data_IF_243426413454
#
_entry.id   IF_243426413454
#
_cell.length_a   1.000
_cell.length_b   1.000
_cell.length_c   1.000
_cell.angle_alpha   90.00
_cell.angle_beta   90.00
_cell.angle_gamma   90.00
#
_symmetry.space_group_name_H-M   'P 1'
#
loop_
_entity.id
_entity.type
_entity.pdbx_description
1 polymer ?
#
# COMPACT_ATOMS: atom_id res chain seq x y z
N UNK A 1 -28.98 -0.54 6.57
CA UNK A 1 -29.31 -0.07 8.22
C UNK A 1 -29.37 -1.76 8.84
N UNK A 2 -28.24 -2.52 9.01
CA UNK A 2 -28.91 -4.15 9.38
C UNK A 2 -29.93 -3.88 10.78
N UNK A 3 -31.24 -3.73 10.89
CA UNK A 3 -31.93 -3.61 11.77
C UNK A 3 -32.42 -4.83 12.25
N UNK A 4 -32.19 -5.89 11.63
CA UNK A 4 -32.32 -7.34 11.95
C UNK A 4 -31.10 -8.37 12.94
N UNK A 5 -31.78 -8.73 13.86
CA UNK A 5 -30.65 -9.32 15.24
C UNK A 5 -30.24 -10.17 14.41
N UNK A 6 -30.72 -11.16 13.86
CA UNK A 6 -29.99 -12.14 13.19
C UNK A 6 -28.49 -11.82 12.14
N UNK A 7 -28.72 -10.76 11.40
CA UNK A 7 -27.32 -10.18 11.19
C UNK A 7 -26.69 -9.52 11.78
N UNK A 8 -26.75 -9.21 12.92
CA UNK A 8 -26.12 -8.85 13.69
C UNK A 8 -24.10 -8.92 13.99
N UNK A 9 -23.76 -10.32 13.63
CA UNK A 9 -22.69 -10.12 13.41
C UNK A 9 -21.75 -9.68 11.81
N UNK A 10 -22.87 -9.00 11.22
CA UNK A 10 -22.31 -8.04 10.23
C UNK A 10 -22.28 -6.92 10.04
N UNK A 11 -22.67 -6.26 11.75
CA UNK A 11 -22.66 -5.05 11.76
C UNK A 11 -21.29 -4.32 11.93
N UNK A 12 -19.76 -4.77 11.86
CA UNK A 12 -19.06 -4.23 11.72
C UNK A 12 -17.91 -4.00 10.52
N UNK A 13 -18.82 -4.96 9.71
CA UNK A 13 -18.70 -4.27 8.37
C UNK A 13 -19.57 -3.64 7.68
N UNK A 14 -20.85 -3.12 7.95
CA UNK A 14 -21.62 -2.24 7.68
C UNK A 14 -21.46 -0.83 7.81
N UNK A 15 -20.23 -0.88 9.01
CA UNK A 15 -19.64 0.55 9.72
C UNK A 15 -18.68 0.65 9.08
N UNK A 16 -17.79 -0.20 9.08
CA UNK A 16 -16.47 -0.07 8.22
C UNK A 16 -17.04 0.74 6.19
N UNK A 17 -18.17 -0.14 5.92
CA UNK A 17 -18.67 0.14 4.30
C UNK A 17 -18.87 1.97 4.22
N UNK A 18 -19.99 2.44 5.74
CA UNK A 18 -20.30 3.75 6.00
C UNK A 18 -19.16 4.53 6.04
N UNK A 19 -17.97 4.47 7.24
CA UNK A 19 -16.76 4.87 7.07
C UNK A 19 -16.08 4.97 5.78
N UNK A 20 -16.10 3.98 4.67
CA UNK A 20 -15.92 4.27 3.17
C UNK A 20 -16.01 5.54 2.65
N UNK A 21 -17.44 5.01 2.70
CA UNK A 21 -18.60 6.27 2.04
C UNK A 21 -18.47 7.75 2.97
N UNK A 22 -18.24 7.88 4.34
CA UNK A 22 -17.68 9.24 4.46
C UNK A 22 -16.74 9.85 4.14
N UNK A 23 -15.35 8.66 4.25
CA UNK A 23 -14.02 9.97 3.92
C UNK A 23 -13.81 9.81 2.47
N UNK A 24 -14.45 9.50 1.17
CA UNK A 24 -14.33 9.02 0.45
C UNK A 24 -13.65 10.33 -0.35
N UNK A 25 -14.27 12.00 -0.08
CA UNK A 25 -14.31 12.97 -0.22
C UNK A 25 -13.29 13.73 0.71
N UNK A 26 -12.41 13.31 1.21
CA UNK A 26 -12.12 13.84 2.76
C UNK A 26 -10.58 14.03 1.79
N UNK A 27 -9.57 15.26 0.86
CA UNK A 27 -8.66 15.13 0.39
C UNK A 27 -7.63 15.30 1.76
N UNK A 28 -7.43 15.62 2.86
CA UNK A 28 -7.17 15.68 3.69
C UNK A 28 -6.51 14.07 4.04
N UNK A 29 -6.68 13.46 3.37
CA UNK A 29 -6.49 11.53 3.46
C UNK A 29 -5.79 11.16 2.37
N UNK A 30 -5.48 12.37 1.14
CA UNK A 30 -4.51 11.64 0.13
C UNK A 30 -3.42 11.81 0.10
N UNK A 31 -2.30 11.09 -0.60
CA UNK A 31 -1.39 11.65 -0.90
C UNK A 31 -1.06 13.06 -2.13
N UNK A 32 -0.13 13.87 -2.21
CA UNK A 32 -0.40 14.61 -2.66
C UNK A 32 0.39 14.46 -4.27
N UNK A 33 1.44 13.22 -4.51
CA UNK A 33 2.35 13.25 -4.92
C UNK A 33 1.57 12.47 -6.45
N UNK A 34 1.43 12.99 -7.46
CA UNK A 34 0.95 12.20 -8.48
C UNK A 34 1.96 11.15 -8.87
N UNK A 35 1.19 9.87 -9.92
CA UNK A 35 1.71 8.60 -10.43
C UNK A 35 2.03 8.99 -11.61
N UNK A 36 2.63 9.86 -12.61
CA UNK A 36 3.09 10.06 -13.79
C UNK A 36 3.84 10.97 -13.94
N UNK A 37 5.16 10.64 -14.72
CA UNK A 37 6.50 11.50 -15.23
C UNK A 37 6.00 12.17 -16.35
N UNK A 38 5.95 13.59 -16.28
CA UNK A 38 6.21 14.15 -18.02
C UNK A 38 7.17 14.08 -17.76
N UNK A 39 7.70 14.83 -19.51
CA UNK A 39 8.41 14.47 -20.44
C UNK A 39 9.67 15.27 -19.89
N UNK A 40 8.61 16.91 -19.62
CA UNK A 40 9.66 17.70 -18.87
C UNK A 40 10.98 17.31 -17.50
N UNK A 41 10.34 16.01 -16.77
CA UNK A 41 11.30 15.57 -15.95
C UNK A 41 10.01 15.99 -14.12
N UNK A 42 8.83 16.25 -14.26
CA UNK A 42 7.97 16.87 -13.08
C UNK A 42 7.23 15.57 -13.14
N UNK A 43 6.56 15.84 -11.63
CA UNK A 43 5.36 15.21 -11.39
C UNK A 43 4.31 16.56 -10.84
N UNK A 44 3.33 15.70 -10.81
CA UNK A 44 2.10 16.40 -10.79
C UNK A 44 1.71 16.46 -9.17
N UNK A 45 1.62 17.84 -8.83
CA UNK A 45 1.08 18.03 -7.50
C UNK A 45 -0.58 18.25 -6.96
N UNK A 46 -0.88 16.95 -6.28
CA UNK A 46 -2.57 17.03 -6.48
C UNK A 46 -2.36 15.99 -5.81
N UNK A 47 -3.50 15.99 -4.92
CA UNK A 47 -4.38 15.14 -4.29
C UNK A 47 -4.85 14.02 -5.25
N UNK A 48 -4.19 12.88 -5.31
CA UNK A 48 -4.88 11.63 -6.09
C UNK A 48 -5.61 10.34 -4.98
N UNK A 49 -4.40 9.38 -4.66
CA UNK A 49 -5.08 8.27 -3.70
C UNK A 49 -5.06 8.41 -2.15
N UNK A 50 -5.41 7.95 -1.82
CA UNK A 50 -5.10 7.21 -0.07
C UNK A 50 -3.78 7.79 0.03
N UNK A 51 -3.65 8.42 1.27
CA UNK A 51 -2.13 8.71 1.94
C UNK A 51 -1.70 6.88 2.37
N UNK A 52 -0.91 7.21 2.98
CA UNK A 52 -0.15 5.45 3.40
C UNK A 52 -0.70 5.31 4.64
N UNK A 53 -0.83 6.53 5.51
CA UNK A 53 -1.22 6.49 6.95
C UNK A 53 -2.86 6.33 6.56
N UNK A 54 -3.58 6.35 5.69
CA UNK A 54 -5.01 6.19 5.46
C UNK A 54 -5.26 5.02 4.88
N UNK A 55 -4.32 4.03 4.11
CA UNK A 55 -4.30 2.56 3.97
C UNK A 55 -3.84 2.10 5.30
N UNK A 56 -2.74 2.24 5.65
CA UNK A 56 -3.06 1.61 7.44
C UNK A 56 -3.60 1.81 8.05
N UNK A 57 -4.08 3.16 8.36
CA UNK A 57 -5.61 3.14 8.91
C UNK A 57 -6.58 1.94 8.69
N UNK A 58 -7.07 2.11 7.58
CA UNK A 58 -7.86 1.31 6.76
C UNK A 58 -7.37 -0.19 7.34
N UNK A 59 -6.12 -0.73 6.36
CA UNK A 59 -5.88 -2.44 7.44
C UNK A 59 -5.87 -2.59 8.84
N UNK A 60 -5.85 -1.85 9.53
CA UNK A 60 -5.90 -1.78 10.87
C UNK A 60 -7.37 -2.34 11.38
N UNK A 61 -8.10 -1.27 10.68
CA UNK A 61 -9.91 -1.73 10.97
C UNK A 61 -9.96 -2.77 10.40
N UNK A 62 -9.39 -2.98 9.43
CA UNK A 62 -9.80 -4.38 8.56
C UNK A 62 -9.91 -5.82 9.36
N UNK A 63 -7.97 -5.35 10.13
CA UNK A 63 -7.76 -6.69 10.59
C UNK A 63 -8.38 -6.66 12.00
N UNK A 64 -8.93 -5.80 13.20
CA UNK A 64 -9.61 -5.48 13.99
C UNK A 64 -10.58 -6.52 13.58
N UNK A 65 -11.64 -6.11 12.82
CA UNK A 65 -12.79 -6.39 12.17
C UNK A 65 -12.48 -7.93 11.73
N UNK A 66 -11.37 -8.46 11.65
CA UNK A 66 -11.44 -10.01 11.78
C UNK A 66 -11.13 -10.77 12.87
N UNK A 67 -10.24 -10.26 13.29
CA UNK A 67 -9.81 -10.73 14.61
C UNK A 67 -11.42 -10.48 15.80
N UNK A 68 -11.97 -9.66 15.79
CA UNK A 68 -13.49 -9.66 16.67
C UNK A 68 -14.68 -10.79 15.84
N UNK A 69 -14.23 -10.88 14.76
CA UNK A 69 -15.20 -12.23 14.06
C UNK A 69 -14.92 -13.00 14.37
N UNK A 70 -13.03 -13.57 14.82
CA UNK A 70 -12.80 -15.28 15.28
C UNK A 70 -13.11 -15.03 16.78
N UNK A 71 -13.26 -13.78 17.51
CA UNK A 71 -13.30 -14.03 19.19
C UNK A 71 -14.61 -14.30 19.00
N UNK A 72 -15.49 -13.43 18.21
CA UNK A 72 -17.00 -13.62 18.77
C UNK A 72 -17.62 -15.05 18.06
N UNK A 73 -16.75 -15.99 16.74
CA UNK A 73 -17.06 -17.46 16.55
C UNK A 73 -16.74 -18.34 17.89
N UNK A 74 -14.99 -18.21 18.11
CA UNK A 74 -14.94 -19.00 19.33
C UNK A 74 -15.30 -18.61 20.82
N UNK A 75 -16.29 -17.42 21.14
CA UNK A 75 -17.52 -17.24 22.16
C UNK A 75 -18.76 -18.06 21.76
N UNK A 76 -19.04 -18.36 20.27
CA UNK A 76 -20.43 -18.61 20.09
C UNK A 76 -20.15 -20.43 20.48
N UNK A 77 -18.71 -21.02 19.96
CA UNK A 77 -18.57 -22.29 20.08
C UNK A 77 -18.41 -22.57 21.50
N UNK A 78 -17.64 -21.78 22.29
CA UNK A 78 -17.83 -21.88 23.82
C UNK A 78 -19.31 -22.48 24.59
N UNK A 79 -20.36 -21.22 24.36
CA UNK A 79 -21.55 -21.29 24.83
C UNK A 79 -22.36 -22.42 24.27
N UNK A 80 -22.40 -22.82 23.22
CA UNK A 80 -22.73 -23.62 22.58
C UNK A 80 -22.38 -25.13 23.05
N UNK A 81 -20.96 -25.40 23.30
CA UNK A 81 -20.48 -26.90 24.16
C UNK A 81 -20.86 -26.38 25.85
N UNK A 82 -21.52 -25.22 26.52
CA UNK A 82 -21.56 -25.18 27.78
C UNK A 82 -23.04 -25.23 27.82
N UNK A 83 -24.01 -25.53 26.54
CA UNK A 83 -25.43 -24.98 26.74
C UNK A 83 -26.32 -23.96 26.92
N UNK A 84 -25.42 -23.09 27.19
CA UNK A 84 -25.40 -21.54 26.95
C UNK A 84 -26.64 -21.35 25.97
N UNK A 85 -26.37 -21.93 24.71
CA UNK A 85 -27.13 -21.64 23.56
C UNK A 85 -27.88 -23.18 23.39
N UNK A 86 -29.11 -23.11 22.70
CA UNK A 86 -29.40 -24.83 22.02
C UNK A 86 -28.81 -24.77 20.63
N UNK A 87 -28.62 -26.30 20.29
CA UNK A 87 -27.77 -27.15 20.20
C UNK A 87 -28.68 -27.18 18.67
N UNK A 88 -28.72 -26.16 17.46
CA UNK A 88 -29.57 -25.74 16.36
C UNK A 88 -28.83 -26.15 15.45
N UNK A 89 -28.90 -25.93 14.10
CA UNK A 89 -28.12 -25.49 13.03
C UNK A 89 -27.33 -24.56 13.03
N UNK A 90 -28.60 -24.03 13.08
CA UNK A 90 -27.96 -22.33 12.78
C UNK A 90 -26.88 -21.64 13.56
N UNK A 91 -26.88 -22.38 15.16
CA UNK A 91 -26.01 -21.93 16.23
C UNK A 91 -24.83 -22.83 16.12
N UNK A 92 -24.56 -24.04 15.37
CA UNK A 92 -23.45 -24.50 14.72
C UNK A 92 -22.82 -23.94 13.61
N UNK A 93 -23.50 -23.44 12.57
CA UNK A 93 -22.75 -22.73 11.46
C UNK A 93 -21.85 -21.28 12.51
N UNK A 94 -23.06 -20.66 13.21
CA UNK A 94 -22.34 -19.25 14.06
C UNK A 94 -20.78 -19.68 14.70
N UNK A 95 -20.69 -21.05 14.96
CA UNK A 95 -19.52 -21.40 15.67
C UNK A 95 -17.90 -21.15 15.25
N UNK A 96 -18.00 -21.16 13.60
CA UNK A 96 -17.12 -20.36 12.74
C UNK A 96 -17.37 -19.13 12.42
N UNK A 97 -15.62 -18.38 12.13
CA UNK A 97 -15.49 -16.99 11.46
C UNK A 97 -16.58 -17.13 10.33
N UNK A 98 -17.30 -15.94 10.52
CA UNK A 98 -18.65 -16.26 9.22
C UNK A 98 -17.99 -15.25 8.07
N UNK A 99 -16.99 -14.32 8.08
CA UNK A 99 -16.04 -13.83 6.88
C UNK A 99 -14.24 -13.88 7.67
N UNK A 100 -13.36 -13.69 6.78
CA UNK A 100 -12.44 -13.04 6.94
C UNK A 100 -11.67 -12.35 5.81
N UNK A 101 -11.62 -11.04 5.77
CA UNK A 101 -11.11 -9.95 4.56
C UNK A 101 -9.60 -9.81 4.32
N UNK A 102 -8.58 -10.52 5.51
CA UNK A 102 -7.23 -10.05 5.01
C UNK A 102 -6.71 -11.19 5.36
N UNK A 103 -6.67 -12.21 4.43
CA UNK A 103 -5.85 -13.13 4.22
C UNK A 103 -4.46 -13.30 4.05
N UNK A 104 -3.56 -13.78 4.78
CA UNK A 104 -1.94 -14.12 4.60
C UNK A 104 -1.26 -13.28 3.19
N UNK A 105 -2.70 -13.92 1.97
CA UNK A 105 -1.82 -13.68 0.90
C UNK A 105 -2.06 -12.25 0.78
N UNK A 106 -3.13 -11.83 0.81
CA UNK A 106 -3.42 -9.98 0.75
C UNK A 106 -2.40 -9.72 1.22
N UNK A 107 -2.70 -10.02 2.74
CA UNK A 107 -1.55 -9.16 3.50
C UNK A 107 -0.10 -8.87 3.02
N UNK A 108 0.69 -10.09 2.25
CA UNK A 108 1.55 -9.68 1.62
C UNK A 108 1.50 -9.09 0.46
N UNK A 109 0.46 -9.24 -0.50
CA UNK A 109 0.08 -8.13 -1.89
C UNK A 109 0.18 -6.50 -0.70
N UNK A 110 -0.86 -6.57 0.21
CA UNK A 110 -0.35 -5.47 0.66
C UNK A 110 0.61 -4.42 0.82
N UNK A 111 1.30 -5.45 1.66
CA UNK A 111 2.68 -4.88 2.25
C UNK A 111 3.75 -4.33 0.99
N UNK A 112 3.55 -5.48 0.08
CA UNK A 112 4.12 -5.34 -1.31
C UNK A 112 4.45 -3.54 -1.63
N UNK A 113 2.95 -3.47 -1.76
CA UNK A 113 2.60 -2.23 -2.54
C UNK A 113 3.10 -0.99 -1.31
N UNK A 114 2.71 -1.34 0.21
CA UNK A 114 2.91 -0.33 1.32
C UNK A 114 4.48 0.17 1.07
N UNK A 115 5.42 -1.26 1.13
CA UNK A 115 6.84 -1.02 1.05
C UNK A 115 7.40 -0.24 0.17
N UNK A 116 6.98 0.40 -1.16
CA UNK A 116 7.05 1.21 -1.76
C UNK A 116 6.84 2.71 -2.09
N UNK A 117 5.78 2.73 -1.02
CA UNK A 117 5.15 3.74 -0.70
C UNK A 117 6.49 5.02 0.42
N UNK A 118 6.25 6.42 -0.30
CA UNK A 118 7.35 7.19 -0.19
C UNK A 118 6.96 7.47 1.72
N UNK A 119 6.00 7.16 2.37
CA UNK A 119 5.99 7.54 4.17
C UNK A 119 5.86 6.41 4.64
N UNK A 120 6.19 4.98 4.37
CA UNK A 120 6.23 4.21 5.14
C UNK A 120 7.63 4.07 5.76
N UNK A 121 7.76 3.65 7.24
CA UNK A 121 8.67 4.27 7.90
C UNK A 121 9.56 3.41 7.99
N UNK A 122 9.57 1.77 7.43
CA UNK A 122 10.26 0.43 7.94
C UNK A 122 9.48 -0.56 6.62
N UNK A 123 10.54 -1.36 7.03
CA UNK A 123 9.86 -2.68 6.10
C UNK A 123 8.87 -3.19 6.90
N UNK A 124 8.57 -4.04 5.71
CA UNK A 124 7.00 -4.78 6.37
C UNK A 124 6.07 -3.72 6.94
N UNK A 125 5.16 -3.11 6.61
CA UNK A 125 4.63 -2.33 7.18
C UNK A 125 3.21 -2.75 7.63
N UNK A 126 2.80 -4.07 6.52
CA UNK A 126 1.02 -4.73 6.59
C UNK A 126 1.66 -5.17 8.16
N UNK A 127 2.32 -6.29 7.66
CA UNK A 127 2.88 -7.58 8.83
C UNK A 127 3.22 -6.66 10.10
N UNK A 128 3.58 -5.57 10.27
CA UNK A 128 3.39 -5.05 11.76
C UNK A 128 2.31 -5.05 12.03
N UNK A 129 1.51 -4.18 11.29
CA UNK A 129 0.00 -4.01 11.38
C UNK A 129 -0.79 -4.89 11.70
N UNK A 130 -0.51 -6.08 11.24
CA UNK A 130 -1.32 -7.46 11.34
C UNK A 130 -1.03 -8.44 12.54
N UNK A 131 0.38 -7.81 12.74
CA UNK A 131 0.96 -8.61 14.39
C UNK A 131 0.48 -8.03 15.93
N UNK A 132 0.39 -6.50 15.25
CA UNK A 132 -0.22 -5.64 16.79
C UNK A 132 -1.42 -6.19 16.95
N UNK A 133 -2.61 -6.50 15.85
CA UNK A 133 -3.97 -6.86 16.21
C UNK A 133 -4.22 -8.70 16.57
N UNK A 134 -3.06 -9.24 15.59
CA UNK A 134 -3.13 -10.75 16.03
C UNK A 134 -2.43 -11.23 17.34
N UNK A 135 -1.33 -10.70 17.57
CA UNK A 135 -0.40 -11.07 18.34
C UNK A 135 -0.52 -9.82 19.44
N UNK A 136 -0.27 -8.87 19.70
CA UNK A 136 -0.19 -7.98 20.79
C UNK A 136 -2.01 -7.53 21.20
N UNK A 137 -2.74 -8.17 20.58
CA UNK A 137 -4.29 -8.41 20.72
C UNK A 137 -5.04 -6.72 20.67
N UNK A 138 -4.22 -5.68 20.29
CA UNK A 138 -4.10 -4.41 20.07
C UNK A 138 -5.60 -4.35 19.11
N UNK A 139 -6.87 -3.26 19.05
CA UNK A 139 -8.45 -3.43 18.34
C UNK A 139 -8.00 -1.85 18.13
N UNK A 140 -8.67 -1.65 16.81
CA UNK A 140 -9.33 -0.58 16.10
C UNK A 140 -10.47 -0.11 15.57
N UNK A 141 -11.37 0.42 16.20
CA UNK A 141 -12.53 0.32 16.26
C UNK A 141 -13.07 1.83 14.70
N UNK A 142 -13.83 1.07 13.88
CA UNK A 142 -14.23 2.10 13.08
C UNK A 142 -15.12 3.04 13.71
N UNK A 143 -14.76 4.78 13.41
CA UNK A 143 -15.59 5.55 13.93
C UNK A 143 -16.44 5.97 13.11
N UNK A 144 -17.75 6.15 13.68
CA UNK A 144 -18.93 6.93 13.13
C UNK A 144 -18.39 8.14 12.54
N UNK A 145 -18.62 8.95 11.46
CA UNK A 145 -18.23 10.18 10.46
C UNK A 145 -19.14 10.56 9.40
N UNK A 146 -19.42 11.99 9.38
CA UNK A 146 -20.54 12.50 8.69
C UNK A 146 -19.68 12.68 7.24
N UNK A 147 -20.85 12.15 6.19
CA UNK A 147 -20.08 12.11 4.80
C UNK A 147 -19.86 13.62 4.40
N UNK A 148 -18.32 13.88 4.24
CA UNK A 148 -18.05 15.26 3.23
C UNK A 148 -18.50 15.43 1.65
N UNK A 149 -19.06 16.53 1.64
CA UNK A 149 -19.41 16.84 -0.01
C UNK A 149 -17.84 16.43 -0.65
N UNK A 150 -18.66 16.49 -1.75
CA UNK A 150 -17.21 16.20 -3.05
C UNK A 150 -17.00 17.65 -3.67
N UNK A 151 -15.48 17.85 -3.01
CA UNK A 151 -15.00 19.33 -3.46
C UNK A 151 -14.27 19.20 -5.07
N UNK A 152 -14.19 20.20 -5.45
CA UNK A 152 -13.09 20.48 -6.80
C UNK A 152 -11.78 19.92 -5.72
N UNK A 153 -11.02 19.50 -7.01
CA UNK A 153 -9.95 19.16 -6.71
C UNK A 153 -8.75 19.72 -7.01
N UNK A 154 -7.93 20.53 -6.41
CA UNK A 154 -7.13 21.61 -6.74
C UNK A 154 -5.80 20.80 -7.19
N UNK A 155 -5.47 21.68 -8.30
CA UNK A 155 -4.10 21.39 -8.89
C UNK A 155 -2.87 22.10 -8.13
N UNK A 156 -2.02 21.80 -7.64
CA UNK A 156 -0.85 22.95 -6.49
C UNK A 156 -0.12 23.35 -7.48
N UNK A 157 0.82 22.24 -8.66
CA UNK A 157 1.51 22.48 -9.56
C UNK A 157 2.10 21.22 -10.19
N UNK A 158 3.42 21.44 -10.18
CA UNK A 158 4.39 20.58 -10.92
C UNK A 158 5.55 20.42 -10.30
N UNK A 159 6.06 19.40 -9.71
CA UNK A 159 7.26 19.40 -9.06
C UNK A 159 8.25 18.40 -9.48
N UNK A 160 10.00 19.57 -9.74
CA UNK A 160 10.95 19.15 -10.50
C UNK A 160 11.27 17.49 -10.05
N UNK A 161 11.44 16.33 -10.70
CA UNK A 161 12.28 15.57 -10.30
C UNK A 161 13.33 14.59 -11.10
N UNK A 162 13.16 15.34 -12.37
CA UNK A 162 13.94 14.26 -13.23
C UNK A 162 13.78 12.71 -13.89
N UNK A 163 14.34 12.27 -13.62
CA UNK A 163 13.99 10.95 -13.84
C UNK A 163 13.75 10.23 -12.04
N UNK A 164 13.20 10.65 -11.58
CA UNK A 164 13.52 10.57 -10.10
C UNK A 164 15.12 10.45 -9.21
N UNK A 165 16.03 11.29 -10.06
CA UNK A 165 17.30 11.47 -9.80
C UNK A 165 17.93 12.58 -9.12
N UNK A 166 17.35 13.91 -9.65
CA UNK A 166 17.05 15.35 -9.38
C UNK A 166 18.19 15.57 -8.49
N UNK A 167 17.62 15.76 -7.18
CA UNK A 167 18.06 16.23 -5.71
C UNK A 167 18.15 15.05 -4.39
N UNK A 168 17.87 13.84 -5.32
CA UNK A 168 17.85 12.85 -3.98
C UNK A 168 17.32 10.97 -4.92
N UNK A 169 18.52 10.74 -5.63
CA UNK A 169 18.49 10.07 -6.44
C UNK A 169 17.63 8.19 -6.18
N UNK A 170 17.34 7.80 -7.02
CA UNK A 170 16.51 6.38 -6.61
C UNK A 170 16.99 5.35 -6.97
N UNK A 171 17.09 4.40 -6.32
CA UNK A 171 17.43 2.99 -7.67
C UNK A 171 16.42 1.95 -7.94
N UNK A 172 15.01 2.40 -7.20
CA UNK A 172 14.21 1.62 -7.27
C UNK A 172 14.06 -0.24 -6.69
N UNK A 173 13.74 -1.56 -7.34
CA UNK A 173 13.51 -2.13 -6.72
C UNK A 173 15.38 -3.12 -6.62
N UNK A 174 16.32 -1.89 -6.98
CA UNK A 174 17.78 -2.67 -7.45
C UNK A 174 18.07 -3.08 -5.70
N UNK A 175 18.42 -4.09 -5.45
CA UNK A 175 18.78 -4.38 -4.06
C UNK A 175 20.31 -5.01 -3.92
N UNK A 176 21.77 -4.34 -3.68
CA UNK A 176 23.05 -4.66 -4.07
C UNK A 176 23.01 -5.95 -3.00
N UNK A 177 22.67 -5.97 -1.48
CA UNK A 177 22.76 -7.24 -0.92
C UNK A 177 22.15 -8.43 -1.57
N UNK A 178 20.96 -8.39 -1.87
CA UNK A 178 20.47 -9.34 -2.79
C UNK A 178 21.58 -9.54 -3.98
N UNK A 179 21.83 -8.62 -4.80
CA UNK A 179 22.86 -9.06 -6.03
C UNK A 179 24.17 -9.41 -5.64
N UNK A 180 24.62 -9.46 -4.30
CA UNK A 180 26.13 -9.99 -3.80
C UNK A 180 25.22 -11.26 -2.88
N UNK A 181 24.35 -11.85 -2.59
CA UNK A 181 24.26 -12.69 -1.78
C UNK A 181 23.75 -14.22 -2.42
N UNK A 182 22.78 -13.93 -3.63
CA UNK A 182 22.08 -14.61 -4.32
C UNK A 182 22.54 -16.15 -4.81
N UNK A 183 23.88 -15.80 -5.19
CA UNK A 183 24.74 -16.86 -5.90
C UNK A 183 24.92 -17.67 -4.86
N UNK A 184 25.01 -17.32 -3.28
CA UNK A 184 25.21 -18.65 -2.32
C UNK A 184 23.77 -18.71 -1.87
N UNK A 185 22.76 -18.26 -1.51
CA UNK A 185 21.54 -18.37 -1.27
C UNK A 185 20.10 -19.36 -1.97
N UNK A 186 20.29 -18.91 -3.60
CA UNK A 186 19.74 -19.43 -4.16
C UNK A 186 20.72 -19.92 -5.39
N UNK A 187 21.36 -21.13 -5.26
CA UNK A 187 22.43 -21.46 -6.47
C UNK A 187 21.38 -21.84 -7.67
N UNK A 188 20.28 -22.35 -7.98
CA UNK A 188 19.64 -23.10 -8.79
C UNK A 188 18.93 -21.66 -9.49
N UNK A 189 19.22 -20.65 -9.61
CA UNK A 189 18.46 -19.13 -10.12
C UNK A 189 19.10 -19.23 -11.38
N UNK A 190 18.51 -18.66 -12.22
CA UNK A 190 19.48 -18.27 -13.47
C UNK A 190 20.38 -17.10 -13.00
N UNK A 191 20.17 -16.53 -12.67
CA UNK A 191 20.71 -15.14 -12.31
C UNK A 191 20.94 -14.45 -10.79
N UNK A 192 21.77 -13.51 -10.45
CA UNK A 192 21.77 -12.63 -9.29
C UNK A 192 20.54 -11.81 -9.21
N UNK A 193 20.65 -11.14 -10.25
CA UNK A 193 19.25 -10.16 -10.35
C UNK A 193 18.35 -10.74 -11.66
N UNK A 194 17.09 -9.64 -11.69
CA UNK A 194 16.76 -9.20 -12.76
C UNK A 194 16.69 -8.03 -13.48
N UNK A 195 16.22 -7.96 -14.76
CA UNK A 195 15.71 -6.90 -15.48
C UNK A 195 14.84 -6.33 -15.70
N UNK A 196 14.20 -5.52 -16.49
CA UNK A 196 12.97 -4.99 -16.50
C UNK A 196 13.01 -4.77 -17.96
N UNK A 197 12.05 -4.53 -18.63
CA UNK A 197 11.73 -4.68 -19.83
C UNK A 197 12.66 -3.07 -20.67
N UNK A 198 12.67 -2.03 -19.35
CA UNK A 198 13.62 -1.08 -19.81
C UNK A 198 15.29 -1.01 -19.56
N UNK A 199 15.40 -2.35 -19.22
CA UNK A 199 16.95 -3.10 -19.18
C UNK A 199 17.43 -2.61 -18.04
N UNK A 200 16.56 -2.05 -16.90
CA UNK A 200 17.74 -1.75 -15.42
C UNK A 200 17.38 -2.76 -14.99
N UNK A 201 18.73 -2.62 -13.17
CA UNK A 201 18.49 -3.68 -12.84
C UNK A 201 17.69 -4.08 -11.52
N UNK A 202 16.99 -4.59 -11.20
CA UNK A 202 16.17 -4.92 -10.21
C UNK A 202 16.94 -6.42 -9.22
N UNK A 203 15.82 -6.95 -8.59
CA UNK A 203 16.36 -8.05 -7.22
C UNK A 203 15.69 -8.70 -8.14
N UNK A 204 15.95 -9.82 -7.89
CA UNK A 204 15.84 -11.11 -8.92
C UNK A 204 13.87 -11.42 -8.28
N UNK A 205 13.11 -11.53 -9.72
CA UNK A 205 11.65 -11.70 -9.39
C UNK A 205 11.84 -12.65 -10.49
N UNK A 206 10.18 -13.66 -10.36
CA UNK A 206 9.71 -14.61 -11.36
C UNK A 206 8.79 -13.95 -11.32
N UNK A 207 8.35 -13.69 -13.42
CA UNK A 207 7.15 -13.66 -13.56
C UNK A 207 6.09 -14.75 -13.89
N UNK A 208 4.75 -14.21 -14.17
CA UNK A 208 3.20 -15.10 -14.05
C UNK A 208 2.50 -14.66 -14.91
N UNK A 209 1.30 -14.68 -15.24
CA UNK A 209 0.68 -14.15 -16.44
C UNK A 209 -0.23 -12.73 -15.51
N UNK A 210 -0.28 -12.68 -14.12
CA UNK A 210 -0.98 -12.08 -13.43
C UNK A 210 0.04 -11.76 -12.06
N UNK A 211 0.01 -10.66 -11.63
CA UNK A 211 -0.03 -10.23 -9.97
C UNK A 211 -0.23 -11.87 -9.03
N UNK A 212 0.55 -12.27 -8.28
CA UNK A 212 0.79 -13.53 -7.78
C UNK A 212 1.61 -13.11 -6.80
N UNK A 213 0.65 -14.17 -5.73
CA UNK A 213 1.53 -14.26 -4.11
C UNK A 213 1.22 -15.70 -4.21
N UNK A 214 2.20 -16.05 -4.08
CA UNK A 214 2.77 -17.68 -3.24
C UNK A 214 1.79 -18.02 -1.61
N UNK A 215 0.47 -18.78 -1.94
CA UNK A 215 -0.17 -18.26 -0.28
C UNK A 215 0.58 -19.20 0.76
N UNK A 216 0.74 -20.47 0.05
CA UNK A 216 1.60 -21.05 1.09
C UNK A 216 2.69 -20.94 1.79
N UNK A 217 3.42 -20.15 0.73
CA UNK A 217 4.36 -19.47 1.45
C UNK A 217 4.16 -17.78 2.35
N UNK A 218 3.13 -17.17 1.80
CA UNK A 218 2.86 -16.59 2.36
C UNK A 218 2.23 -16.35 4.27
N UNK A 219 1.62 -17.37 4.26
CA UNK A 219 1.17 -18.13 4.98
C UNK A 219 1.79 -18.33 5.90
N UNK A 220 2.84 -19.46 5.96
CA UNK A 220 4.16 -19.82 6.63
C UNK A 220 4.59 -18.74 6.93
N UNK A 221 5.00 -17.81 6.15
CA UNK A 221 5.58 -16.84 6.43
C UNK A 221 4.94 -15.63 7.59
N UNK A 222 4.29 -15.59 7.39
CA UNK A 222 3.20 -14.57 8.27
C UNK A 222 2.62 -15.10 9.54
N UNK A 223 2.23 -16.04 9.32
CA UNK A 223 1.85 -16.99 10.75
C UNK A 223 2.95 -17.63 11.31
N UNK A 224 4.37 -18.30 10.78
CA UNK A 224 5.39 -18.80 11.56
C UNK A 224 6.76 -18.52 11.70
N UNK A 225 6.95 -17.36 10.23
CA UNK A 225 8.08 -16.70 10.86
C UNK A 225 8.27 -15.45 10.84
N UNK A 226 7.13 -14.73 11.00
CA UNK A 226 7.05 -12.98 11.29
C UNK A 226 6.79 -13.02 12.66
N UNK A 227 7.40 -13.47 13.78
CA UNK A 227 7.43 -13.47 15.03
C UNK A 227 7.63 -11.89 15.94
N UNK A 228 7.78 -11.31 17.01
CA UNK A 228 8.00 -10.03 17.69
C UNK A 228 9.45 -9.65 17.64
N UNK A 229 10.15 -10.98 17.37
CA UNK A 229 11.61 -10.37 17.42
C UNK A 229 11.88 -9.69 15.80
N UNK A 230 11.07 -10.70 15.02
CA UNK A 230 11.63 -10.39 13.79
C UNK A 230 11.20 -9.07 13.73
N UNK A 231 9.55 -8.72 13.64
CA UNK A 231 8.67 -7.72 13.41
C UNK A 231 10.15 -6.33 14.61
N UNK A 232 10.90 -6.30 15.20
CA UNK A 232 11.52 -5.42 16.24
C UNK A 232 12.74 -5.44 15.42
N UNK A 233 13.37 -6.46 14.90
CA UNK A 233 14.71 -6.61 13.88
C UNK A 233 13.97 -5.30 12.45
N UNK A 234 12.97 -5.67 11.71
CA UNK A 234 12.36 -4.72 10.67
C UNK A 234 12.12 -3.61 10.80
N UNK A 235 11.59 -2.83 12.23
CA UNK A 235 11.63 -1.72 12.17
C UNK A 235 12.67 -0.10 11.87
N UNK A 236 14.13 -1.29 11.80
CA UNK A 236 15.17 -0.49 11.64
C UNK A 236 15.52 -0.60 10.14
N UNK A 237 15.24 -1.22 9.15
CA UNK A 237 15.19 -1.39 7.86
C UNK A 237 14.37 -0.59 6.83
N UNK A 238 14.83 -0.10 5.97
CA UNK A 238 14.19 0.78 4.74
C UNK A 238 13.24 0.23 4.54
N UNK A 239 11.86 1.09 4.23
CA UNK A 239 10.49 -0.05 3.82
C UNK A 239 10.70 -1.04 2.34
N UNK A 240 11.73 -0.37 1.68
CA UNK A 240 11.50 -1.12 -0.03
C UNK A 240 12.33 -2.57 0.69
N UNK A 241 12.95 -2.89 1.29
CA UNK A 241 13.30 -4.03 1.70
C UNK A 241 12.19 -5.53 1.84
N UNK A 242 11.17 -4.87 2.53
CA UNK A 242 10.07 -5.68 2.12
C UNK A 242 9.77 -6.40 0.73
N UNK A 243 9.63 -5.10 -0.35
CA UNK A 243 9.11 -5.12 -1.83
C UNK A 243 10.66 -6.11 -2.11
N UNK A 244 11.78 -5.74 -1.30
CA UNK A 244 12.99 -6.52 -1.90
C UNK A 244 12.83 -8.02 -1.57
N UNK A 245 12.86 -8.31 -0.67
CA UNK A 245 12.52 -9.53 0.09
C UNK A 245 11.51 -10.47 -0.95
N UNK A 246 9.86 -10.13 -0.75
CA UNK A 246 9.25 -10.34 -1.69
C UNK A 246 9.15 -11.09 -2.84
N UNK A 247 9.91 -10.14 -3.51
CA UNK A 247 10.26 -10.49 -5.03
C UNK A 247 11.41 -11.12 -5.19
N UNK A 248 12.41 -11.66 -4.19
CA UNK A 248 13.71 -12.14 -4.14
C UNK A 248 13.23 -13.30 -3.71
N UNK A 249 11.96 -13.85 -2.90
CA UNK A 249 12.36 -15.08 -2.58
C UNK A 249 10.97 -15.77 -3.04
N UNK A 250 10.72 -15.66 -3.67
CA UNK A 250 9.65 -15.86 -5.49
C UNK A 250 8.36 -15.94 -4.59
N UNK A 251 7.96 -14.95 -3.58
CA UNK A 251 6.72 -15.04 -2.59
C UNK A 251 5.93 -14.29 -3.40
N UNK A 252 6.00 -13.21 -4.56
CA UNK A 252 5.55 -12.16 -4.65
C UNK A 252 5.79 -12.53 -6.07
N UNK A 253 5.24 -12.30 -7.65
CA UNK A 253 5.56 -12.91 -8.91
C UNK A 253 4.75 -11.94 -9.43
N UNK A 254 5.55 -11.12 -10.78
CA UNK A 254 5.22 -9.93 -11.39
C UNK A 254 4.39 -10.05 -12.74
N UNK A 255 3.54 -9.60 -13.30
CA UNK A 255 2.96 -10.36 -14.49
C UNK A 255 4.00 -9.74 -15.86
N UNK A 256 4.28 -11.04 -16.40
CA UNK A 256 4.97 -10.65 -17.54
C UNK A 256 5.11 -9.03 -18.38
N UNK A 257 6.21 -8.51 -18.32
CA UNK A 257 6.20 -7.42 -18.90
C UNK A 257 6.00 -6.09 -17.97
N UNK A 258 5.46 -6.30 -16.86
CA UNK A 258 5.03 -5.06 -16.26
C UNK A 258 6.01 -4.56 -15.29
N UNK A 259 7.16 -5.01 -14.97
CA UNK A 259 8.33 -4.89 -13.90
C UNK A 259 9.12 -3.77 -13.72
N UNK A 260 8.98 -3.03 -15.47
CA UNK A 260 9.19 -1.95 -15.43
C UNK A 260 8.46 -1.12 -14.67
N UNK A 261 6.92 -1.03 -14.72
CA UNK A 261 5.81 -0.14 -13.88
C UNK A 261 6.25 -0.50 -12.19
N UNK A 262 6.89 -1.85 -12.00
CA UNK A 262 7.02 -1.53 -10.54
C UNK A 262 8.09 -0.88 -10.32
N UNK A 263 9.39 -0.78 -11.21
CA UNK A 263 10.95 -0.64 -11.08
C UNK A 263 10.12 1.21 -10.47
N UNK A 264 9.17 1.76 -11.62
CA UNK A 264 9.43 2.90 -11.64
C UNK A 264 8.21 3.76 -10.09
N UNK A 265 7.35 2.68 -9.90
CA UNK A 265 6.47 2.92 -8.25
C UNK A 265 7.75 2.91 -7.34
N UNK A 266 9.03 2.51 -7.27
CA UNK A 266 9.46 2.16 -6.06
C UNK A 266 10.62 2.97 -6.29
N UNK A 267 11.06 3.60 -7.58
CA UNK A 267 11.67 4.84 -7.61
C UNK A 267 11.01 6.21 -7.45
N UNK A 268 9.65 6.32 -7.65
CA UNK A 268 9.22 7.49 -7.05
C UNK A 268 8.74 7.36 -5.46
N UNK A 269 8.55 6.68 -4.67
CA UNK A 269 9.04 6.16 -3.45
C UNK A 269 10.00 6.99 -2.80
N UNK A 270 10.98 6.28 -3.01
CA UNK A 270 12.26 6.18 -2.54
C UNK A 270 12.91 7.50 -2.75
N UNK A 271 12.09 8.30 -3.99
CA UNK A 271 13.49 9.44 -4.10
C UNK A 271 12.22 10.56 -2.99
N UNK A 272 10.66 10.64 -2.70
CA UNK A 272 10.11 11.65 -2.32
C UNK A 272 10.70 10.89 -0.67
N UNK A 273 10.67 9.49 -0.09
CA UNK A 273 11.78 9.12 1.12
C UNK A 273 12.53 9.52 1.03
N UNK A 274 13.47 9.74 -0.07
CA UNK A 274 14.93 10.06 0.39
C UNK A 274 15.24 11.54 0.46
N UNK A 275 13.93 12.47 -0.29
CA UNK A 275 13.89 14.11 -0.11
C UNK A 275 13.15 14.07 1.22
N UNK A 276 12.71 13.70 1.70
CA UNK A 276 12.17 14.33 2.74
C UNK A 276 13.22 13.73 4.18
N UNK A 277 14.33 13.22 4.09
CA UNK A 277 15.23 12.67 5.24
C UNK A 277 16.26 13.46 4.63
N UNK A 278 16.75 13.91 3.40
CA UNK A 278 17.85 15.12 3.30
C UNK A 278 17.50 16.54 3.89
N UNK A 279 16.01 16.68 3.47
CA UNK A 279 15.54 17.99 3.81
C UNK A 279 14.91 18.18 5.29
N UNK A 280 15.35 16.62 6.22
CA UNK A 280 14.84 16.58 7.54
C UNK A 280 13.43 16.72 7.69
N UNK A 281 12.48 16.55 6.51
CA UNK A 281 10.79 16.84 6.72
C UNK A 281 10.13 15.58 7.65
N UNK A 282 8.60 16.22 8.02
CA UNK A 282 7.61 15.39 8.54
C UNK A 282 7.12 14.77 7.17
N UNK A 283 5.87 14.12 7.01
CA UNK A 283 5.16 14.19 6.10
C UNK A 283 4.49 15.13 5.50
N UNK A 284 3.88 16.30 6.50
CA UNK A 284 2.96 16.92 6.09
C UNK A 284 3.93 17.91 5.93
N UNK A 285 5.11 18.11 6.48
CA UNK A 285 6.36 19.38 5.78
C UNK A 285 6.67 18.76 4.47
N UNK A 286 6.90 17.79 4.13
CA UNK A 286 7.15 17.35 2.71
C UNK A 286 5.82 17.64 1.89
N UNK A 287 5.01 17.92 1.95
CA UNK A 287 3.69 17.91 1.62
C UNK A 287 3.90 19.86 0.89
N UNK A 288 4.02 20.37 2.03
CA UNK A 288 3.97 21.99 2.21
C UNK A 288 5.26 22.40 1.34
N UNK A 289 6.27 21.61 1.19
CA UNK A 289 8.06 21.72 0.27
C UNK A 289 7.04 21.59 -1.01
N UNK A 290 6.65 20.81 -1.25
CA UNK A 290 6.53 20.31 -3.06
C UNK A 290 5.54 21.32 -3.39
N UNK A 291 4.43 21.79 -2.58
CA UNK A 291 3.44 22.40 -2.89
C UNK A 291 4.16 24.36 -3.23
N UNK A 292 5.23 24.61 -2.49
CA UNK A 292 6.06 25.97 -2.49
C UNK A 292 6.92 26.13 -3.48
N UNK A 293 7.15 24.78 -3.96
CA UNK A 293 8.23 24.37 -4.71
C UNK A 293 8.05 23.89 -6.09
N UNK A 294 6.54 23.75 -6.22
CA UNK A 294 6.25 23.60 -7.61
C UNK A 294 6.02 24.66 -8.61
N UNK A 295 6.07 24.64 -9.82
CA UNK A 295 5.96 25.42 -11.33
C UNK A 295 3.93 25.84 -11.42
N UNK A 296 3.45 26.27 -11.93
CA UNK A 296 2.53 26.57 -12.37
C UNK A 296 1.76 25.85 -13.75
N UNK A 297 0.98 25.51 -13.98
CA UNK A 297 0.21 24.90 -14.93
C UNK A 297 1.01 25.62 -16.50
N UNK A 298 0.98 26.74 -16.41
CA UNK A 298 1.41 27.40 -17.57
C UNK A 298 2.44 27.10 -17.77
N UNK A 299 3.67 27.20 -17.17
CA UNK A 299 5.02 27.28 -16.66
C UNK A 299 5.55 25.91 -17.30
N UNK A 300 4.88 24.84 -16.59
CA UNK A 300 4.52 23.40 -17.18
C UNK A 300 4.41 23.04 -18.60
N UNK A 301 3.55 23.64 -19.33
CA UNK A 301 3.05 23.52 -20.29
C UNK A 301 3.96 24.08 -21.55
N UNK A 302 4.54 25.45 -21.20
CA UNK A 302 5.25 26.14 -21.62
C UNK A 302 6.93 24.79 -21.80
N UNK A 303 7.41 25.12 -21.01
CA UNK A 303 8.72 23.60 -21.00
C UNK A 303 8.39 22.42 -21.69
N UNK A 304 6.92 21.67 -21.99
CA UNK A 304 6.95 20.71 -22.80
C UNK A 304 6.29 21.05 -24.45
N UNK A 305 6.94 22.70 -24.70
CA UNK A 305 6.90 23.04 -25.79
C UNK A 305 5.00 22.89 -26.52
N UNK A 306 4.09 22.96 -25.63
CA UNK A 306 2.82 23.06 -25.97
C UNK A 306 2.53 24.77 -26.46
N UNK A 307 2.50 25.40 -27.81
CA UNK A 307 1.97 25.96 -27.89
C UNK A 307 0.31 26.60 -27.78
N UNK A 308 -0.02 27.01 -26.47
CA UNK A 308 -1.85 27.23 -26.48
C UNK A 308 -2.16 28.48 -27.22
N UNK A 309 -1.58 28.85 -28.58
CA UNK A 309 -2.39 29.05 -29.58
C UNK A 309 -2.82 28.22 -30.63
N UNK A 310 -2.19 27.32 -30.58
CA UNK A 310 -2.74 26.01 -31.65
C UNK A 310 -3.65 25.67 -30.86
N UNK A 311 -4.51 25.47 -29.90
CA UNK A 311 -5.48 25.06 -29.24
C UNK A 311 -6.29 26.17 -29.54
N UNK A 312 -6.29 27.36 -29.54
CA UNK A 312 -7.36 28.24 -30.22
C UNK A 312 -8.00 28.39 -31.13
N UNK A 313 -7.07 27.78 -32.48
CA UNK A 313 -7.23 27.59 -33.85
C UNK A 313 -8.10 26.94 -33.92
N UNK A 314 -8.34 26.12 -33.41
CA UNK A 314 -9.64 25.02 -33.44
C UNK A 314 -10.82 25.22 -32.53
N UNK A 315 -10.81 26.06 -31.44
CA UNK A 315 -11.93 26.75 -30.91
C UNK A 315 -12.69 27.83 -31.69
N UNK A 316 -12.01 28.80 -32.69
CA UNK A 316 -12.66 29.64 -33.48
C UNK A 316 -12.90 29.12 -34.61
N UNK A 317 -12.86 27.99 -35.05
CA UNK A 317 -12.76 27.68 -36.19
C UNK A 317 -14.54 26.65 -35.87
N UNK A 318 -15.29 26.59 -35.12
CA UNK A 318 -16.28 26.15 -34.89
C UNK A 318 -17.58 26.82 -34.06
#
# INVERSE_FOLDING_TARGET
MIEDEQYGHLRSLNDFRNYLLAIQWDMSRRELVGRSLSDAGYTRIQADTYSYLTRVDLLKKLCSIDAAERDRAEAHSGALASGSIPDSEENRVLCEPQFEFVTPQQLVAIDFFLSMHHYAPHAFPALAVWHDVNVLRRRYPTPTLEPLPKPDIVLHGWYPVGQYDKEAPATGLRSFDAEQWNPYRHPGRPGRYARTTGGEQTVYFEETSQFDVDAEAACLFVTCTYDTAFMLNTQHRDAIDSAHFWLNEGIVKLPTGMAQRYQEMAKRGQYFSRLAQRLNLTPAELDAHLIENAIGDEAHQALLGYDTTQLSLFAEAA
#
